data_IF_614289146164
#
_entry.id   IF_614289146164
#
_cell.length_a   1.000
_cell.length_b   1.000
_cell.length_c   1.000
_cell.angle_alpha   90.00
_cell.angle_beta   90.00
_cell.angle_gamma   90.00
#
_symmetry.space_group_name_H-M   'P 1'
#
loop_
_entity.id
_entity.type
_entity.pdbx_description
1 polymer ?
#
# COMPACT_ATOMS: atom_id res chain seq x y z
N UNK A 1 -8.96 -7.22 15.22
CA UNK A 1 -7.86 -6.38 14.35
C UNK A 1 -6.95 -7.28 14.04
N UNK A 2 -6.82 -7.34 12.83
CA UNK A 2 -5.46 -7.96 12.10
C UNK A 2 -4.49 -6.83 11.76
N UNK A 3 -3.45 -7.21 12.67
CA UNK A 3 -2.22 -5.88 12.36
C UNK A 3 -1.74 -6.27 11.10
N UNK A 4 -1.24 -5.17 10.79
CA UNK A 4 0.02 -5.32 9.53
C UNK A 4 0.42 -6.73 9.24
N UNK A 5 0.73 -7.65 8.55
CA UNK A 5 1.71 -8.76 8.57
C UNK A 5 2.95 -8.31 9.09
N UNK A 6 3.71 -9.36 10.33
CA UNK A 6 4.59 -8.59 11.19
C UNK A 6 5.76 -8.97 10.20
N UNK A 7 6.47 -8.47 9.75
CA UNK A 7 7.73 -8.25 8.50
C UNK A 7 7.77 -9.42 7.77
N UNK A 8 8.44 -8.94 6.77
CA UNK A 8 8.84 -7.58 6.22
C UNK A 8 8.04 -7.43 4.77
N UNK A 9 6.98 -6.80 4.92
CA UNK A 9 6.11 -6.49 4.06
C UNK A 9 6.80 -5.10 3.50
N UNK A 10 7.09 -4.33 4.43
CA UNK A 10 7.88 -2.70 4.20
C UNK A 10 9.18 -2.64 3.52
N UNK A 11 9.99 -4.18 3.39
CA UNK A 11 11.16 -4.27 2.58
C UNK A 11 10.27 -4.87 1.63
N UNK A 12 9.33 -5.69 0.75
CA UNK A 12 8.74 -6.17 0.06
C UNK A 12 8.55 -4.55 -0.74
N UNK A 13 7.33 -3.59 -0.48
CA UNK A 13 6.80 -2.67 -1.10
C UNK A 13 8.30 -1.33 -0.88
N UNK A 14 9.32 -1.69 -0.82
CA UNK A 14 10.05 -0.77 -0.96
C UNK A 14 10.53 -1.07 -2.39
N UNK A 15 10.13 -2.06 -3.12
CA UNK A 15 10.27 -2.08 -4.75
C UNK A 15 9.54 -1.13 -5.25
N UNK A 16 9.51 -0.05 -5.97
CA UNK A 16 8.67 0.18 -6.57
C UNK A 16 7.31 -0.33 -7.25
N UNK A 17 7.71 -1.07 -8.21
CA UNK A 17 7.02 -2.20 -8.88
C UNK A 17 5.99 -2.32 -7.84
N UNK A 18 6.25 -2.83 -6.63
CA UNK A 18 5.38 -3.38 -5.62
C UNK A 18 4.02 -2.21 -5.33
N UNK A 19 4.81 -1.26 -5.24
CA UNK A 19 4.44 -0.12 -4.68
C UNK A 19 3.35 0.13 -5.60
N UNK A 20 3.50 0.36 -6.78
CA UNK A 20 2.61 0.45 -8.00
C UNK A 20 1.35 0.05 -8.04
N UNK A 21 1.72 -1.69 -7.83
CA UNK A 21 0.79 -2.44 -7.75
C UNK A 21 0.08 -2.56 -7.00
N UNK A 22 0.17 -1.90 -5.57
CA UNK A 22 -0.81 -1.76 -4.48
C UNK A 22 -1.52 -0.83 -4.99
N UNK A 23 -1.13 0.90 -4.99
CA UNK A 23 -1.76 1.62 -5.55
C UNK A 23 -3.30 1.24 -6.39
N UNK A 24 -2.67 0.85 -7.70
CA UNK A 24 -3.71 0.32 -8.62
C UNK A 24 -4.62 -0.62 -7.91
N UNK A 25 -4.19 -1.53 -7.26
CA UNK A 25 -5.14 -2.40 -6.64
C UNK A 25 -6.14 -1.75 -5.45
N UNK A 26 -5.51 -1.09 -5.19
CA UNK A 26 -6.68 -0.32 -3.94
C UNK A 26 -7.10 0.50 -4.78
N UNK A 27 -6.89 1.92 -5.37
CA UNK A 27 -7.94 2.29 -6.26
C UNK A 27 -8.74 1.90 -7.31
N UNK A 28 -8.53 0.77 -7.94
CA UNK A 28 -9.49 -0.42 -8.43
C UNK A 28 -10.55 -0.75 -8.20
N UNK A 29 -10.64 -0.81 -6.97
CA UNK A 29 -11.67 -1.57 -5.92
C UNK A 29 -12.23 -0.30 -4.90
N UNK A 30 -11.74 0.91 -5.06
CA UNK A 30 -12.54 2.28 -4.39
C UNK A 30 -13.35 2.32 -5.14
N UNK A 31 -14.76 2.64 -4.55
CA UNK A 31 -16.01 3.43 -4.97
C UNK A 31 -15.15 4.52 -5.57
N UNK A 32 -15.61 4.82 -6.63
CA UNK A 32 -15.15 6.50 -7.51
C UNK A 32 -15.72 7.24 -6.50
N UNK A 33 -15.11 8.06 -5.62
CA UNK A 33 -14.93 9.05 -5.08
C UNK A 33 -14.40 10.19 -5.62
N UNK A 34 -15.05 10.72 -6.65
CA UNK A 34 -14.92 11.61 -7.31
C UNK A 34 -14.81 13.04 -6.96
N UNK A 35 -13.91 13.24 -5.78
CA UNK A 35 -14.00 14.61 -5.30
C UNK A 35 -14.34 15.69 -6.31
N UNK A 36 -14.83 16.18 -6.37
CA UNK A 36 -14.99 17.60 -7.25
C UNK A 36 -14.43 18.74 -6.40
N UNK A 37 -13.57 18.92 -6.92
CA UNK A 37 -12.48 20.17 -6.02
C UNK A 37 -13.20 21.31 -7.44
N UNK A 38 -13.45 22.36 -6.80
CA UNK A 38 -13.77 23.85 -7.37
C UNK A 38 -12.34 24.03 -7.91
N UNK A 39 -11.99 25.32 -8.95
CA UNK A 39 -10.78 25.64 -9.33
C UNK A 39 -9.76 26.40 -8.43
N UNK A 40 -10.49 26.87 -7.55
CA UNK A 40 -9.79 27.28 -6.43
C UNK A 40 -10.05 26.56 -5.03
N UNK A 41 -10.63 25.39 -5.04
CA UNK A 41 -10.32 24.37 -3.31
C UNK A 41 -8.85 23.73 -3.64
N UNK A 42 -8.23 23.77 -2.43
CA UNK A 42 -6.72 22.97 -2.30
C UNK A 42 -7.48 21.42 -1.61
N UNK A 43 -6.56 20.87 -2.35
CA UNK A 43 -6.48 19.45 -2.09
C UNK A 43 -6.36 19.49 0.24
N UNK A 44 -7.29 19.03 1.02
CA UNK A 44 -7.10 18.78 2.02
C UNK A 44 -5.53 18.14 2.26
N UNK A 45 -4.75 18.58 2.85
CA UNK A 45 -3.45 18.14 3.72
C UNK A 45 -3.36 16.94 4.35
N UNK A 46 -4.45 17.21 5.19
CA UNK A 46 -4.92 15.92 5.95
C UNK A 46 -5.87 14.46 4.77
N UNK A 47 -5.26 13.77 5.07
CA UNK A 47 -6.19 12.64 4.22
C UNK A 47 -6.90 12.02 4.71
N UNK A 48 -6.81 12.41 6.24
CA UNK A 48 -8.21 11.86 7.14
C UNK A 48 -9.24 13.27 6.62
N UNK A 49 -8.90 13.84 6.16
CA UNK A 49 -10.45 14.56 6.01
C UNK A 49 -10.88 14.46 4.77
N UNK A 50 -10.31 13.17 3.65
CA UNK A 50 -10.57 12.59 2.38
C UNK A 50 -11.83 11.60 2.34
N UNK A 51 -12.30 11.19 4.07
CA UNK A 51 -12.70 10.12 4.28
C UNK A 51 -13.92 10.68 5.48
N UNK A 52 -15.41 10.89 4.86
CA UNK A 52 -16.35 11.39 5.94
C UNK A 52 -16.45 10.67 6.86
N UNK A 53 -16.44 9.67 7.08
CA UNK A 53 -16.73 8.30 8.66
C UNK A 53 -16.04 7.80 8.83
N UNK A 54 -15.86 7.16 10.42
CA UNK A 54 -15.16 6.40 10.64
C UNK A 54 -15.11 5.09 9.80
N UNK A 55 -15.99 4.75 9.66
CA UNK A 55 -16.71 3.25 8.58
C UNK A 55 -15.57 3.25 7.65
N UNK A 56 -15.95 4.37 6.85
CA UNK A 56 -15.03 4.57 5.39
C UNK A 56 -13.49 4.62 5.80
N UNK A 57 -12.66 5.34 7.14
CA UNK A 57 -11.75 5.24 6.70
C UNK A 57 -11.08 3.58 7.58
N UNK A 58 -11.92 2.93 8.46
CA UNK A 58 -11.77 1.44 8.41
C UNK A 58 -12.05 0.18 7.53
N UNK A 59 -13.06 0.76 6.58
CA UNK A 59 -13.05 -0.19 5.06
C UNK A 59 -11.77 0.23 4.35
N UNK A 60 -11.61 1.20 4.44
CA UNK A 60 -10.22 1.63 3.76
C UNK A 60 -8.84 0.86 3.91
N UNK A 61 -8.56 1.19 5.54
CA UNK A 61 -7.47 0.36 6.52
C UNK A 61 -7.57 -1.45 6.00
N UNK A 62 -8.95 -2.15 6.46
CA UNK A 62 -9.35 -3.24 5.99
C UNK A 62 -8.43 -4.06 4.35
N UNK A 63 -8.97 -2.32 3.32
CA UNK A 63 -8.94 -3.27 1.91
C UNK A 63 -7.13 -3.14 1.71
N UNK A 64 -6.69 -2.12 2.18
CA UNK A 64 -5.31 -1.92 2.25
C UNK A 64 -4.56 -2.76 2.49
N UNK A 65 -4.99 -3.38 3.51
CA UNK A 65 -4.33 -4.56 4.62
C UNK A 65 -4.50 -6.21 3.48
N UNK A 66 -5.74 -6.31 2.84
CA UNK A 66 -6.20 -7.46 2.38
C UNK A 66 -5.63 -7.43 1.03
N UNK A 67 -5.61 -6.06 0.66
CA UNK A 67 -4.28 -6.22 -1.01
C UNK A 67 -2.87 -6.45 -0.55
N UNK A 68 -2.60 -5.77 0.01
CA UNK A 68 -0.88 -5.98 0.84
C UNK A 68 -1.12 -8.09 0.87
N UNK A 69 -1.88 -8.54 1.43
CA UNK A 69 -1.94 -9.78 1.74
C UNK A 69 -1.71 -10.71 0.54
N UNK A 70 -2.66 -10.16 -0.07
CA UNK A 70 -2.62 -10.79 -2.14
C UNK A 70 -1.60 -10.50 -2.18
N UNK A 71 -1.02 -9.28 -2.64
CA UNK A 71 -0.02 -8.76 -3.43
C UNK A 71 1.25 -9.98 -3.02
N UNK A 72 1.50 -10.32 -1.56
CA UNK A 72 2.62 -10.99 -1.03
C UNK A 72 2.17 -12.28 -1.17
N UNK A 73 1.30 -12.87 -1.05
CA UNK A 73 1.13 -14.06 -2.01
C UNK A 73 1.36 -14.75 -2.85
N UNK A 74 0.66 -13.25 -4.34
CA UNK A 74 1.08 -13.73 -5.45
C UNK A 74 2.53 -13.76 -5.98
N UNK A 75 3.15 -12.34 -5.55
CA UNK A 75 4.46 -12.47 -5.86
C UNK A 75 5.65 -12.79 -4.53
N UNK A 76 5.40 -14.19 -3.80
CA UNK A 76 6.08 -15.04 -3.13
C UNK A 76 7.32 -14.68 -3.22
N UNK A 77 7.18 -15.49 -4.69
CA UNK A 77 8.83 -16.14 -4.89
C UNK A 77 9.93 -14.89 -5.33
N UNK A 78 9.00 -13.70 -6.15
CA UNK A 78 9.66 -12.85 -6.59
C UNK A 78 10.72 -11.89 -5.18
N UNK A 79 9.20 -11.55 -4.01
CA UNK A 79 9.68 -10.76 -2.88
C UNK A 79 11.16 -11.87 -2.57
N UNK A 80 10.85 -12.83 -2.37
CA UNK A 80 12.13 -13.34 -1.97
C UNK A 80 13.39 -13.77 -2.21
N UNK A 81 13.28 -13.53 -3.91
CA UNK A 81 14.38 -12.96 -4.85
C UNK A 81 15.15 -11.91 -4.40
N UNK A 82 14.15 -10.80 -4.25
CA UNK A 82 14.31 -9.52 -4.25
C UNK A 82 15.07 -9.63 -2.81
N UNK A 83 14.34 -9.88 -1.68
CA UNK A 83 14.87 -9.73 -0.51
C UNK A 83 16.03 -10.37 -0.27
N UNK A 84 16.52 -11.21 -1.10
CA UNK A 84 17.42 -11.92 -0.76
C UNK A 84 18.63 -11.38 -1.43
N UNK A 85 18.54 -11.12 -2.77
CA UNK A 85 19.18 -9.88 -3.36
C UNK A 85 19.83 -8.34 -2.30
N UNK A 86 19.43 -8.16 -1.64
CA UNK A 86 19.23 -6.76 -1.20
C UNK A 86 20.04 -7.26 0.44
N UNK A 87 19.82 -8.33 0.73
CA UNK A 87 20.70 -8.61 1.80
C UNK A 87 21.93 -9.08 1.64
N UNK A 88 22.19 -9.45 0.48
CA UNK A 88 23.83 -9.50 -0.71
C UNK A 88 24.17 -8.62 -0.45
N UNK A 89 23.95 -7.55 -1.23
CA UNK A 89 24.51 -6.58 -1.77
C UNK A 89 24.26 -5.74 -0.65
N UNK A 90 23.75 -5.60 1.02
CA UNK A 90 24.17 -4.96 2.43
C UNK A 90 25.63 -5.70 2.79
N UNK A 91 25.93 -7.02 2.46
CA UNK A 91 27.04 -7.70 3.18
C UNK A 91 28.04 -7.37 2.64
N UNK A 92 28.22 -7.19 0.80
CA UNK A 92 29.16 -6.85 0.61
C UNK A 92 29.83 -5.37 0.53
N UNK A 93 29.18 -4.86 1.04
CA UNK A 93 29.75 -3.16 1.43
C UNK A 93 30.40 -2.96 3.24
N UNK A 94 30.19 -3.99 3.71
CA UNK A 94 30.72 -3.89 5.11
C UNK A 94 31.78 -4.98 5.16
#
# INVERSE_FOLDING_TARGET
MKEYPEQPYQVAFSSQELRQKLILGVLNQLPNYYIILEEDEELPTDPTCLYYSLEEQILMEVLIRESIVHLLEENADYIINYITQLQNSANELA
#
